data_IF_470578739911
#
_entry.id   IF_470578739911
#
_cell.length_a   1.000
_cell.length_b   1.000
_cell.length_c   1.000
_cell.angle_alpha   90.00
_cell.angle_beta   90.00
_cell.angle_gamma   90.00
#
_symmetry.space_group_name_H-M   'P 1'
#
loop_
_entity.id
_entity.type
_entity.pdbx_description
1 polymer ?
#
# COMPACT_ATOMS: atom_id res chain seq x y z
N UNK A 1 -1.16 -0.45 22.52
CA UNK A 1 -1.15 -2.30 21.77
C UNK A 1 -0.36 -2.05 20.72
N UNK A 2 0.72 -2.77 20.43
CA UNK A 2 2.10 -2.84 19.37
C UNK A 2 1.40 -4.20 18.68
N UNK A 3 0.64 -3.96 17.76
CA UNK A 3 0.53 -5.76 16.69
C UNK A 3 1.56 -5.81 15.66
N UNK A 4 2.55 -4.91 15.22
CA UNK A 4 2.58 -5.55 13.86
C UNK A 4 4.06 -4.19 14.42
N UNK A 5 4.86 -5.10 13.41
CA UNK A 5 6.60 -4.62 12.95
C UNK A 5 6.92 -5.25 11.32
N UNK A 6 7.08 -3.98 10.94
CA UNK A 6 7.64 -4.45 9.30
C UNK A 6 9.78 -4.16 9.75
N UNK A 7 10.25 -4.78 9.42
CA UNK A 7 11.79 -4.25 9.20
C UNK A 7 12.05 -4.43 7.86
N UNK A 8 12.66 -3.33 7.34
CA UNK A 8 12.76 -3.74 5.92
C UNK A 8 13.92 -2.60 5.54
N UNK A 9 15.23 -2.76 6.10
CA UNK A 9 16.37 -1.48 5.98
C UNK A 9 17.74 -1.42 4.90
N UNK A 10 17.61 -2.73 4.39
CA UNK A 10 18.32 -2.31 2.81
C UNK A 10 19.94 -3.22 3.56
N UNK A 11 19.73 -4.09 4.27
CA UNK A 11 20.88 -5.02 5.24
C UNK A 11 21.24 -4.61 6.38
N UNK A 12 20.83 -3.39 7.03
CA UNK A 12 21.18 -3.21 8.59
C UNK A 12 19.84 -3.57 9.40
N UNK A 13 19.18 -4.70 9.46
CA UNK A 13 17.99 -5.31 10.05
C UNK A 13 18.39 -5.29 11.60
N UNK A 14 19.99 -6.16 11.50
CA UNK A 14 20.41 -6.44 13.14
C UNK A 14 20.52 -5.70 13.46
N UNK A 15 21.37 -4.64 13.19
CA UNK A 15 21.20 -3.08 13.87
C UNK A 15 19.82 -2.39 14.43
N UNK A 16 18.80 -2.86 13.27
CA UNK A 16 17.47 -1.86 13.95
C UNK A 16 17.02 -3.32 15.30
N UNK A 17 17.11 -4.28 15.11
CA UNK A 17 16.47 -5.49 15.95
C UNK A 17 17.03 -5.28 17.72
N UNK A 18 18.95 -5.00 17.01
CA UNK A 18 19.40 -5.20 18.29
C UNK A 18 19.45 -3.92 19.15
N UNK A 19 18.58 -2.82 18.45
CA UNK A 19 18.56 -1.13 19.51
C UNK A 19 17.61 -1.07 20.06
N UNK A 20 16.29 -1.93 19.91
CA UNK A 20 14.69 -1.92 20.38
C UNK A 20 14.57 -2.04 21.18
N UNK A 21 13.61 -1.45 22.09
CA UNK A 21 13.43 -1.67 23.60
C UNK A 21 11.67 -2.81 23.16
N UNK A 22 12.75 -4.39 23.34
CA UNK A 22 11.16 -5.44 22.86
C UNK A 22 10.91 -5.69 24.51
N UNK A 23 10.86 -5.19 25.35
CA UNK A 23 9.69 -5.16 26.82
C UNK A 23 9.04 -4.14 26.94
N UNK A 24 9.59 -3.60 26.56
CA UNK A 24 8.17 -1.89 26.60
C UNK A 24 7.71 -1.98 24.76
N UNK A 25 7.94 -1.73 23.53
CA UNK A 25 7.50 -2.00 22.69
C UNK A 25 7.72 -3.43 22.17
N UNK A 26 6.25 -4.11 22.53
CA UNK A 26 6.23 -5.89 22.19
C UNK A 26 5.24 -6.51 20.49
N UNK A 27 5.93 -5.74 19.59
CA UNK A 27 4.71 -6.51 18.77
C UNK A 27 4.30 -8.09 18.29
N UNK A 28 3.33 -8.09 18.08
CA UNK A 28 2.97 -9.68 18.31
C UNK A 28 3.20 -10.28 16.97
N UNK A 29 3.80 -9.43 15.90
CA UNK A 29 4.18 -9.86 14.46
C UNK A 29 5.13 -9.23 14.50
N UNK A 30 6.30 -9.76 14.02
CA UNK A 30 7.46 -9.41 13.51
C UNK A 30 8.08 -9.79 11.99
N UNK A 31 8.10 -9.24 11.23
CA UNK A 31 8.34 -9.21 9.79
C UNK A 31 9.40 -8.68 9.40
N UNK A 32 10.70 -9.49 9.46
CA UNK A 32 12.30 -8.66 8.74
C UNK A 32 12.45 -9.50 7.33
N UNK A 33 12.63 -8.37 6.51
CA UNK A 33 13.48 -8.98 5.45
C UNK A 33 14.70 -9.98 6.00
N UNK A 34 14.64 -10.70 4.76
CA UNK A 34 15.46 -12.15 5.53
C UNK A 34 16.39 -12.32 4.72
N UNK A 35 16.54 -11.43 3.44
CA UNK A 35 17.70 -11.82 2.24
C UNK A 35 18.71 -10.42 2.03
N UNK A 36 19.43 -10.59 2.27
CA UNK A 36 20.60 -9.57 1.79
C UNK A 36 20.61 -9.17 0.60
N UNK A 37 20.40 -7.42 0.46
CA UNK A 37 20.49 -6.81 -0.62
C UNK A 37 21.56 -7.17 -1.47
N UNK A 38 21.43 -7.28 -2.69
CA UNK A 38 21.94 -7.50 -4.22
C UNK A 38 22.33 -9.28 -4.39
N UNK A 39 22.52 -9.76 -3.56
CA UNK A 39 22.95 -10.96 -3.61
C UNK A 39 21.93 -12.08 -3.07
N UNK A 40 20.87 -11.74 -2.21
CA UNK A 40 19.78 -12.74 -2.07
C UNK A 40 20.30 -13.86 -1.12
N UNK A 41 20.92 -13.64 -0.15
CA UNK A 41 21.95 -14.94 0.59
C UNK A 41 21.20 -14.42 1.85
N UNK A 42 20.96 -15.58 2.33
CA UNK A 42 19.78 -15.55 4.04
C UNK A 42 20.85 -14.80 4.57
N UNK A 43 20.40 -13.89 4.96
CA UNK A 43 20.86 -12.64 6.59
C UNK A 43 20.08 -13.09 7.66
N UNK A 44 19.00 -13.88 8.23
CA UNK A 44 18.27 -14.72 9.26
C UNK A 44 19.22 -14.80 10.28
N UNK A 45 19.86 -15.53 9.78
CA UNK A 45 21.14 -16.09 10.64
C UNK A 45 21.79 -15.12 11.57
N UNK A 46 22.30 -13.71 11.29
CA UNK A 46 22.77 -12.46 11.83
C UNK A 46 21.94 -12.02 12.66
N UNK A 47 20.36 -12.04 12.98
CA UNK A 47 19.49 -11.54 13.87
C UNK A 47 18.50 -12.24 14.94
N UNK A 48 18.10 -13.89 13.90
CA UNK A 48 17.19 -14.34 14.43
C UNK A 48 17.39 -15.22 15.45
N UNK A 49 18.14 -15.40 16.12
CA UNK A 49 18.94 -15.95 17.35
C UNK A 49 18.33 -15.05 18.54
N UNK A 50 18.61 -12.81 18.06
CA UNK A 50 18.21 -12.16 18.70
C UNK A 50 16.34 -12.46 19.25
N UNK A 51 15.79 -12.66 17.93
CA UNK A 51 14.12 -12.35 18.49
C UNK A 51 13.83 -14.03 19.22
N UNK A 52 14.33 -15.04 19.01
CA UNK A 52 14.21 -16.14 19.49
C UNK A 52 14.09 -15.72 21.18
N UNK A 53 15.12 -15.30 21.21
CA UNK A 53 15.46 -14.98 22.71
C UNK A 53 14.56 -13.95 23.52
N UNK A 54 13.91 -13.27 22.82
CA UNK A 54 12.73 -12.35 23.37
C UNK A 54 11.58 -12.99 22.74
N UNK A 55 11.05 -14.33 22.96
CA UNK A 55 9.98 -15.17 22.73
C UNK A 55 9.28 -14.65 21.57
N UNK A 56 10.48 -14.87 20.34
CA UNK A 56 9.52 -14.76 18.95
C UNK A 56 9.68 -15.83 18.90
N UNK A 57 8.53 -16.83 18.17
CA UNK A 57 8.73 -18.16 17.22
C UNK A 57 8.86 -17.96 15.77
N UNK A 58 9.51 -17.90 15.08
CA UNK A 58 9.36 -18.13 13.27
C UNK A 58 7.88 -19.08 12.86
N UNK A 59 7.34 -18.54 11.86
CA UNK A 59 6.26 -18.90 11.43
C UNK A 59 6.12 -19.24 9.96
N UNK A 60 6.35 -18.12 9.18
CA UNK A 60 6.60 -18.27 7.98
C UNK A 60 7.75 -17.58 7.38
N UNK A 61 7.68 -18.21 5.67
CA UNK A 61 8.53 -17.26 4.61
C UNK A 61 7.99 -17.36 3.72
N UNK A 62 8.07 -16.16 2.92
CA UNK A 62 7.36 -15.55 1.53
C UNK A 62 8.10 -14.88 0.37
N UNK A 63 9.47 -16.27 0.78
CA UNK A 63 10.85 -15.87 -0.44
C UNK A 63 11.43 -14.82 -0.31
N UNK A 64 10.86 -13.74 0.58
CA UNK A 64 12.00 -12.43 0.93
C UNK A 64 11.71 -11.85 2.18
N UNK A 65 11.01 -12.36 3.21
CA UNK A 65 10.55 -12.06 5.03
C UNK A 65 10.16 -13.20 5.58
N UNK A 66 10.87 -13.04 6.39
CA UNK A 66 10.58 -13.94 7.55
C UNK A 66 9.78 -13.52 8.88
N UNK A 67 8.42 -14.43 9.28
CA UNK A 67 7.52 -13.89 10.16
C UNK A 67 7.67 -14.35 11.30
N UNK A 68 7.72 -13.49 12.45
CA UNK A 68 7.97 -14.33 13.55
C UNK A 68 6.64 -13.86 15.02
N UNK A 69 6.08 -14.67 15.43
CA UNK A 69 4.95 -14.25 16.52
C UNK A 69 5.56 -14.20 17.77
N UNK A 70 5.21 -13.07 18.42
CA UNK A 70 5.01 -13.25 20.29
C UNK A 70 4.47 -14.51 20.81
N UNK A 71 5.19 -15.28 21.88
CA UNK A 71 5.21 -16.39 22.32
C UNK A 71 3.52 -16.30 23.18
N UNK A 72 2.81 -15.32 23.45
CA UNK A 72 1.92 -14.53 23.69
C UNK A 72 0.87 -14.50 22.89
N UNK A 73 1.24 -14.47 21.14
CA UNK A 73 0.01 -14.60 20.29
C UNK A 73 0.17 -15.61 19.08
N UNK A 74 0.82 -16.70 19.61
CA UNK A 74 1.33 -17.91 19.11
C UNK A 74 0.18 -18.37 18.38
N UNK A 75 -1.63 -18.37 18.53
CA UNK A 75 -2.53 -18.37 18.26
C UNK A 75 -2.73 -17.81 16.58
N UNK A 76 -2.21 -16.76 16.52
CA UNK A 76 -2.17 -15.89 15.35
C UNK A 76 -1.48 -17.27 14.10
N UNK A 77 -0.89 -18.25 14.04
CA UNK A 77 0.05 -18.90 13.41
C UNK A 77 -1.30 -19.96 12.63
N UNK A 78 -2.30 -19.88 13.18
CA UNK A 78 -3.49 -20.70 12.15
C UNK A 78 -3.74 -19.83 10.91
N UNK A 79 -3.26 -17.89 10.73
CA UNK A 79 -3.86 -17.16 9.94
C UNK A 79 -2.66 -17.44 8.75
N UNK A 80 -1.82 -17.97 8.90
CA UNK A 80 -0.33 -18.14 8.41
C UNK A 80 -0.29 -19.81 7.45
N UNK A 81 -1.04 -20.78 7.72
CA UNK A 81 -1.03 -21.74 7.11
C UNK A 81 -1.84 -21.87 5.70
N UNK A 82 -2.65 -20.98 5.26
CA UNK A 82 -3.01 -21.03 3.95
C UNK A 82 -2.02 -19.80 3.05
N UNK A 83 -1.06 -19.22 3.90
CA UNK A 83 -0.63 -18.15 3.10
C UNK A 83 0.77 -18.44 1.73
N UNK A 84 0.28 -17.96 0.89
CA UNK A 84 0.98 -18.77 -0.41
C UNK A 84 2.62 -18.26 -0.32
N UNK A 85 3.27 -19.35 -0.28
CA UNK A 85 5.00 -19.18 0.03
C UNK A 85 5.93 -18.50 -0.70
N UNK A 86 5.44 -18.20 -1.91
CA UNK A 86 5.74 -17.07 -3.10
C UNK A 86 4.68 -15.87 -3.28
N UNK A 87 4.85 -14.78 -3.91
CA UNK A 87 4.03 -14.10 -4.72
C UNK A 87 4.25 -13.46 -6.19
N UNK A 88 5.11 -14.91 -6.48
CA UNK A 88 5.45 -14.75 -7.85
C UNK A 88 4.70 -14.42 -9.14
N UNK A 89 3.47 -15.18 -8.78
CA UNK A 89 1.97 -14.24 -9.79
C UNK A 89 1.10 -13.05 -9.21
N UNK A 90 1.61 -11.98 -8.14
CA UNK A 90 1.52 -10.82 -8.05
C UNK A 90 2.47 -9.65 -8.37
N UNK A 91 1.62 -8.86 -9.30
CA UNK A 91 2.43 -7.63 -9.74
C UNK A 91 3.64 -7.35 -8.76
N UNK A 92 5.25 -7.42 -9.20
CA UNK A 92 5.94 -7.01 -8.65
C UNK A 92 6.76 -5.20 -8.57
N UNK A 93 6.15 -4.06 -8.41
CA UNK A 93 6.54 -3.20 -8.48
C UNK A 93 7.79 -2.52 -8.97
N UNK A 94 8.97 -3.46 -8.32
CA UNK A 94 9.98 -3.47 -8.47
C UNK A 94 10.46 -3.82 -9.93
N UNK A 95 9.53 -4.50 -10.69
CA UNK A 95 9.76 -4.98 -11.98
C UNK A 95 10.01 -4.10 -13.00
N UNK A 96 9.23 -3.11 -12.50
CA UNK A 96 8.71 -1.90 -13.49
C UNK A 96 9.27 -0.09 -13.03
N UNK A 97 9.33 0.61 -14.56
CA UNK A 97 9.70 1.70 -13.85
C UNK A 97 8.69 2.43 -13.75
N UNK A 98 8.86 3.93 -13.26
CA UNK A 98 7.69 4.81 -12.68
C UNK A 98 6.82 4.57 -13.58
N UNK A 99 5.68 4.79 -13.24
CA UNK A 99 4.22 4.74 -14.14
C UNK A 99 4.13 5.77 -15.10
N UNK A 100 5.16 7.23 -15.30
CA UNK A 100 5.09 7.80 -16.69
C UNK A 100 5.50 7.07 -17.53
N UNK A 101 6.70 6.24 -17.43
CA UNK A 101 7.65 5.84 -18.32
C UNK A 101 7.70 4.61 -18.94
N UNK A 102 6.80 3.68 -18.06
CA UNK A 102 6.45 2.29 -18.48
C UNK A 102 5.38 1.90 -18.66
N UNK A 103 4.72 1.17 -19.88
CA UNK A 103 3.47 1.10 -20.27
C UNK A 103 3.19 -0.25 -19.21
N UNK A 104 3.86 -1.23 -19.12
CA UNK A 104 3.65 -2.07 -17.75
C UNK A 104 3.05 -1.80 -16.68
N UNK A 105 3.16 -0.50 -15.97
CA UNK A 105 3.33 0.01 -14.64
C UNK A 105 1.47 0.02 -14.57
N UNK A 106 0.59 -0.71 -13.49
CA UNK A 106 -0.69 -0.15 -13.46
C UNK A 106 -1.02 0.33 -13.52
N UNK A 107 -0.66 1.46 -13.34
CA UNK A 107 -0.97 2.97 -12.49
C UNK A 107 -0.72 3.46 -14.01
N UNK A 108 0.42 3.42 -14.87
CA UNK A 108 0.70 4.43 -16.02
C UNK A 108 -0.52 5.07 -16.69
N UNK A 109 -1.28 4.70 -16.93
CA UNK A 109 -2.93 5.21 -17.74
C UNK A 109 -2.78 6.27 -17.17
N UNK A 110 -3.78 5.87 -15.69
CA UNK A 110 -3.98 6.73 -14.43
C UNK A 110 -2.95 8.12 -14.58
N UNK A 111 -1.20 7.74 -14.61
CA UNK A 111 -0.32 8.41 -14.56
C UNK A 111 -0.23 9.78 -15.82
N UNK A 112 -0.47 9.14 -17.15
CA UNK A 112 -0.66 10.00 -18.09
C UNK A 112 -1.80 10.88 -18.39
N UNK A 113 -3.06 10.29 -17.57
CA UNK A 113 -4.42 11.24 -17.17
C UNK A 113 -3.63 12.24 -16.47
N UNK A 114 -2.89 12.40 -15.58
CA UNK A 114 -2.39 13.39 -14.89
C UNK A 114 -0.83 13.59 -14.93
N UNK A 115 -0.22 13.67 -15.94
CA UNK A 115 1.02 13.73 -16.44
C UNK A 115 1.36 15.33 -15.80
N UNK A 116 3.03 15.68 -15.85
CA UNK A 116 2.66 16.99 -16.13
C UNK A 116 2.71 17.49 -14.39
N UNK A 117 2.25 18.70 -13.89
CA UNK A 117 2.41 18.93 -12.26
C UNK A 117 1.42 18.58 -11.86
N UNK A 118 0.13 18.02 -12.09
CA UNK A 118 -1.08 17.42 -11.50
C UNK A 118 -0.34 16.32 -10.86
N UNK A 119 0.48 15.28 -11.13
CA UNK A 119 0.98 14.26 -10.49
C UNK A 119 1.09 14.64 -8.75
N UNK A 120 1.67 16.20 -8.63
CA UNK A 120 2.58 17.18 -7.94
C UNK A 120 1.53 17.02 -6.72
N UNK A 121 0.79 18.01 -7.09
CA UNK A 121 -0.76 18.25 -6.49
C UNK A 121 -1.82 17.13 -6.29
N UNK A 122 -1.61 15.42 -6.88
CA UNK A 122 -2.37 14.78 -5.96
C UNK A 122 -2.98 14.60 -4.99
N UNK A 123 -1.73 14.77 -3.99
CA UNK A 123 -2.99 15.00 -2.23
C UNK A 123 -3.19 16.05 -2.06
N UNK A 124 -3.56 16.86 -3.15
CA UNK A 124 -4.05 18.22 -2.98
C UNK A 124 -5.71 18.45 -4.17
N UNK A 125 -5.44 17.77 -4.44
CA UNK A 125 -6.64 17.58 -5.38
C UNK A 125 -7.82 17.30 -4.78
N UNK A 126 -8.55 18.29 -4.62
CA UNK A 126 -10.10 17.62 -4.10
C UNK A 126 -10.47 16.76 -5.35
N UNK A 127 -11.80 16.36 -4.84
CA UNK A 127 -12.43 14.87 -5.57
C UNK A 127 -12.98 15.62 -6.60
N UNK A 128 -13.44 16.43 -7.08
CA UNK A 128 -14.00 17.23 -8.30
C UNK A 128 -13.06 17.57 -9.38
N UNK A 129 -11.87 18.09 -8.56
CA UNK A 129 -10.68 18.30 -9.62
C UNK A 129 -10.20 17.35 -10.36
N UNK A 130 -9.77 16.12 -9.32
CA UNK A 130 -9.24 14.70 -9.48
C UNK A 130 -10.40 14.07 -11.38
N UNK A 131 -11.99 14.36 -10.58
CA UNK A 131 -12.67 14.09 -11.94
C UNK A 131 -12.75 14.60 -13.11
N UNK A 132 -12.36 16.02 -13.24
CA UNK A 132 -12.66 16.53 -14.30
C UNK A 132 -11.45 16.39 -14.96
N UNK A 133 -10.15 16.40 -14.17
CA UNK A 133 -8.70 16.07 -14.92
C UNK A 133 -8.82 14.07 -15.95
N UNK A 134 -9.58 13.40 -14.64
CA UNK A 134 -9.55 11.88 -15.04
C UNK A 134 -10.52 11.61 -16.70
N UNK A 135 -11.56 12.71 -16.62
CA UNK A 135 -12.83 12.88 -17.57
C UNK A 135 -12.07 13.95 -18.70
N UNK A 136 -10.96 14.37 -18.17
CA UNK A 136 -10.67 15.52 -19.75
C UNK A 136 -10.01 14.78 -21.08
N UNK A 137 -11.15 15.55 -22.09
CA UNK A 137 -11.53 14.93 -22.97
C UNK A 137 -12.24 14.54 -23.74
N UNK A 138 -13.27 14.22 -22.83
CA UNK A 138 -14.73 13.57 -22.65
C UNK A 138 -15.75 14.49 -23.17
N UNK A 139 -16.50 14.71 -24.35
CA UNK A 139 -17.39 15.78 -24.22
C UNK A 139 -18.47 15.54 -23.18
N UNK A 140 -18.52 17.19 -22.88
CA UNK A 140 -20.40 17.25 -21.85
C UNK A 140 -21.15 16.24 -21.95
N UNK A 141 -21.50 16.28 -23.17
CA UNK A 141 -23.35 15.54 -23.55
C UNK A 141 -22.61 14.01 -23.52
N UNK A 142 -21.64 13.70 -23.75
CA UNK A 142 -21.41 12.37 -23.77
C UNK A 142 -21.22 11.51 -21.98
N UNK A 143 -20.42 12.27 -21.30
CA UNK A 143 -20.71 12.42 -20.12
C UNK A 143 -21.53 11.89 -19.09
N UNK A 144 -23.48 12.62 -19.59
CA UNK A 144 -24.45 13.02 -19.12
C UNK A 144 -25.13 11.71 -19.56
N UNK A 145 -24.72 11.31 -20.99
CA UNK A 145 -25.34 9.78 -21.14
C UNK A 145 -25.10 8.78 -20.57
N UNK A 146 -26.47 7.35 -20.84
CA UNK A 146 -26.85 6.71 -19.84
C UNK A 146 -25.13 5.64 -20.04
N UNK A 147 -24.42 4.88 -19.20
CA UNK A 147 -23.75 4.44 -19.80
C UNK A 147 -24.04 2.54 -19.09
N UNK A 148 -23.92 1.99 -20.55
CA UNK A 148 -24.18 0.48 -20.03
C UNK A 148 -22.88 -0.02 -19.72
N UNK A 149 -23.24 -1.65 -19.71
CA UNK A 149 -21.97 -2.51 -19.43
C UNK A 149 -20.43 -2.26 -20.00
N UNK A 150 -20.33 -1.67 -21.62
CA UNK A 150 -19.72 -1.29 -22.49
C UNK A 150 -19.17 0.07 -21.70
N UNK A 151 -20.11 1.10 -21.54
CA UNK A 151 -19.23 2.30 -21.26
C UNK A 151 -18.19 1.70 -19.90
N UNK A 152 -18.98 1.53 -19.03
CA UNK A 152 -18.69 1.09 -17.66
C UNK A 152 -16.67 0.80 -18.18
N UNK A 153 -17.01 -0.17 -18.83
CA UNK A 153 -15.74 -1.32 -19.21
C UNK A 153 -15.11 -0.25 -19.49
N UNK A 154 -15.17 0.36 -20.52
CA UNK A 154 -13.64 1.33 -21.27
C UNK A 154 -14.10 2.52 -20.57
N UNK A 155 -14.30 3.13 -19.54
CA UNK A 155 -14.10 4.01 -18.53
C UNK A 155 -13.22 3.32 -17.41
N UNK A 156 -13.25 1.91 -16.83
CA UNK A 156 -12.57 1.90 -16.26
C UNK A 156 -11.33 0.88 -16.68
N UNK A 157 -11.07 0.94 -18.17
CA UNK A 157 -9.74 0.58 -19.08
C UNK A 157 -9.28 1.78 -19.23
N UNK A 158 -9.74 3.15 -18.87
CA UNK A 158 -9.41 4.17 -19.57
C UNK A 158 -8.26 4.68 -18.04
N UNK A 159 -9.03 4.59 -16.64
CA UNK A 159 -8.13 5.18 -15.91
C UNK A 159 -6.92 3.36 -15.42
N UNK A 160 -7.65 2.27 -15.42
CA UNK A 160 -6.86 1.26 -14.58
C UNK A 160 -5.82 0.50 -15.50
N UNK A 161 -6.23 0.24 -17.14
CA UNK A 161 -6.04 -0.12 -18.34
C UNK A 161 -6.99 -1.60 -18.35
N UNK A 162 -6.64 -2.53 -19.19
CA UNK A 162 -7.57 -3.67 -19.07
C UNK A 162 -7.27 -5.18 -18.34
N UNK A 163 -6.20 -4.94 -17.78
CA UNK A 163 -6.24 -6.21 -16.27
C UNK A 163 -6.77 -5.10 -15.23
N UNK A 164 -7.07 -4.50 -14.70
CA UNK A 164 -8.01 -3.57 -14.09
C UNK A 164 -9.00 -4.11 -13.82
N UNK A 165 -8.55 -5.01 -12.59
CA UNK A 165 -9.95 -5.29 -11.80
C UNK A 165 -10.31 -4.61 -10.44
N UNK A 166 -11.38 -4.29 -10.73
CA UNK A 166 -11.90 -3.30 -9.81
C UNK A 166 -11.97 -4.64 -8.35
N UNK A 167 -11.76 -4.38 -6.86
CA UNK A 167 -12.00 -5.62 -6.07
C UNK A 167 -13.51 -5.81 -5.75
N UNK A 168 -13.69 -7.18 -5.73
CA UNK A 168 -14.86 -7.45 -5.62
C UNK A 168 -15.86 -7.10 -4.74
N UNK A 169 -15.87 -5.74 -4.42
CA UNK A 169 -17.28 -4.97 -4.24
C UNK A 169 -17.16 -3.69 -5.59
N UNK A 170 -18.14 -4.52 -5.79
CA UNK A 170 -18.48 -4.01 -6.99
C UNK A 170 -18.99 -2.31 -7.17
N UNK A 171 -19.01 -1.43 -7.75
CA UNK A 171 -18.99 -0.14 -8.05
C UNK A 171 -20.63 0.14 -7.74
N UNK A 172 -20.61 1.41 -6.84
CA UNK A 172 -22.29 1.91 -6.60
C UNK A 172 -22.40 2.63 -7.67
N UNK A 173 -23.22 2.10 -8.41
CA UNK A 173 -24.26 3.10 -9.39
C UNK A 173 -25.44 2.98 -9.43
N UNK A 174 -26.12 3.97 -9.49
CA UNK A 174 -27.44 3.31 -10.05
C UNK A 174 -27.88 2.87 -10.64
N UNK A 175 -29.20 2.57 -11.20
CA UNK A 175 -29.73 1.10 -11.76
C UNK A 175 -29.57 1.60 -13.37
N UNK A 176 -29.32 2.99 -13.45
CA UNK A 176 -29.13 3.61 -15.26
C UNK A 176 -28.03 4.62 -14.56
N UNK A 177 -26.69 4.34 -14.49
CA UNK A 177 -25.40 5.57 -14.40
C UNK A 177 -25.16 6.37 -15.79
N UNK A 178 -25.18 7.61 -15.67
CA UNK A 178 -24.40 8.20 -15.99
C UNK A 178 -23.07 7.84 -16.32
N UNK A 179 -22.32 8.31 -17.01
CA UNK A 179 -21.05 8.00 -17.46
C UNK A 179 -20.46 9.04 -16.51
N UNK A 180 -20.62 9.98 -16.12
CA UNK A 180 -19.94 11.30 -15.21
C UNK A 180 -20.07 10.21 -13.54
N UNK A 181 -21.56 9.54 -13.63
CA UNK A 181 -21.38 9.02 -12.14
C UNK A 181 -20.49 7.52 -12.42
N UNK A 182 -20.30 7.09 -13.13
CA UNK A 182 -19.06 5.94 -13.44
C UNK A 182 -17.89 6.09 -12.77
N UNK A 183 -17.29 7.53 -14.01
CA UNK A 183 -16.25 7.78 -13.08
C UNK A 183 -15.80 8.82 -11.33
N UNK A 184 -17.05 9.27 -11.13
CA UNK A 184 -17.24 9.60 -9.65
C UNK A 184 -17.30 8.28 -8.94
N UNK A 185 -17.72 6.79 -9.17
CA UNK A 185 -17.58 5.74 -8.38
C UNK A 185 -15.99 5.47 -8.45
N UNK A 186 -15.41 5.13 -9.27
CA UNK A 186 -14.33 4.55 -9.56
C UNK A 186 -13.04 5.51 -8.34
N UNK A 187 -13.89 6.86 -8.94
CA UNK A 187 -13.59 7.47 -7.08
C UNK A 187 -14.00 8.25 -5.88
N UNK A 188 -14.37 7.40 -5.01
CA UNK A 188 -15.12 7.24 -3.72
C UNK A 188 -14.40 8.48 -3.28
N UNK A 189 -15.56 9.44 -2.68
CA UNK A 189 -15.24 10.00 -1.55
C UNK A 189 -14.94 8.89 -0.24
N UNK A 190 -13.72 9.30 0.07
CA UNK A 190 -13.69 8.58 1.53
C UNK A 190 -15.08 9.23 2.63
N UNK A 191 -14.81 8.24 3.18
CA UNK A 191 -16.56 8.50 4.09
C UNK A 191 -16.11 9.12 5.20
N UNK A 192 -16.86 10.07 5.42
CA UNK A 192 -17.11 11.30 6.56
C UNK A 192 -17.12 10.35 8.01
N UNK A 193 -15.62 10.82 8.80
CA UNK A 193 -15.20 10.24 10.16
C UNK A 193 -14.28 9.32 9.91
N UNK A 194 -13.29 8.84 8.57
CA UNK A 194 -12.18 8.12 8.13
C UNK A 194 -11.46 8.52 7.66
N UNK A 195 -10.64 9.70 8.95
CA UNK A 195 -9.41 10.38 8.46
C UNK A 195 -8.11 9.38 7.83
N UNK A 196 -7.67 9.87 6.89
CA UNK A 196 -6.82 8.43 6.16
C UNK A 196 -5.33 8.91 7.01
N UNK A 197 -4.95 10.10 8.07
CA UNK A 197 -3.97 10.03 8.48
C UNK A 197 -4.56 10.99 9.13
N UNK A 198 -4.40 10.51 10.75
CA UNK A 198 -4.45 11.53 12.25
C UNK A 198 -2.93 11.29 12.11
N UNK A 199 -2.15 12.38 11.95
CA UNK A 199 -0.70 12.21 12.38
C UNK A 199 -0.97 12.87 14.13
N UNK A 200 -0.41 11.64 14.82
CA UNK A 200 -0.04 12.00 16.52
C UNK A 200 0.30 13.32 16.63
N UNK A 201 -0.18 14.49 17.07
CA UNK A 201 0.42 15.78 17.34
C UNK A 201 2.07 15.63 18.28
N UNK A 202 3.27 15.83 17.32
CA UNK A 202 4.44 16.01 17.77
C UNK A 202 3.88 16.81 19.13
N UNK A 203 4.62 16.24 20.62
CA UNK A 203 4.21 16.93 21.37
C UNK A 203 5.55 17.95 21.33
N UNK A 204 5.28 19.61 21.39
CA UNK A 204 5.98 20.49 21.04
C UNK A 204 7.67 20.19 21.70
N UNK A 205 8.64 19.67 21.25
CA UNK A 205 9.99 19.69 22.07
C UNK A 205 10.36 21.58 22.45
N UNK A 206 10.02 21.22 23.90
CA UNK A 206 10.25 22.54 24.46
C UNK A 206 11.79 22.56 24.18
N UNK A 207 12.66 23.06 23.27
CA UNK A 207 14.20 23.67 23.21
C UNK A 207 14.09 24.69 25.23
N UNK A 208 14.32 23.63 25.76
CA UNK A 208 15.43 24.86 27.10
C UNK A 208 16.46 25.10 26.69
N UNK A 209 16.97 26.12 26.11
CA UNK A 209 17.76 26.71 26.36
C UNK A 209 18.55 26.84 27.54
N UNK A 210 19.20 25.73 28.16
CA UNK A 210 20.08 26.02 29.41
C UNK A 210 21.41 26.86 28.93
N UNK A 211 22.08 28.04 29.73
CA UNK A 211 23.00 28.48 28.94
C UNK A 211 24.35 27.89 28.80
N UNK A 212 25.26 28.88 28.12
CA UNK A 212 26.28 29.38 27.73
C UNK A 212 26.54 30.74 27.69
#
# INVERSE_FOLDING_TARGET
MFEFLKVDVEGAEQEVLLNGDWQSFRPKVVVVEALAPYTLAPAWPAWEPFLAKHGYRYVWFDSLNRYYLAEEAKELAHCLETAPCAFEEVFQFRTVKPALVDARHPDHRLAKLLAGSDMTHLPLLGRDLLLERVTAGIGCAALEQAAGADAIAEATERVFGPQGRLSGKGLKLPPVPRLREVYAALFPQAMPGKTPFACPALPALAIRRDGL
#
